data_IF_518725741603
#
_entry.id   IF_518725741603
#
_cell.length_a   1.000
_cell.length_b   1.000
_cell.length_c   1.000
_cell.angle_alpha   90.00
_cell.angle_beta   90.00
_cell.angle_gamma   90.00
#
_symmetry.space_group_name_H-M   'P 1'
#
loop_
_entity.id
_entity.type
_entity.pdbx_description
1 polymer ?
#
# COMPACT_ATOMS: atom_id res chain seq x y z
N UNK A 1 -10.83 -3.68 2.90
CA UNK A 1 -10.74 -2.73 2.11
C UNK A 1 -10.22 -1.79 1.10
N UNK A 2 -8.77 -2.65 1.80
CA UNK A 2 -8.04 -1.77 -0.09
C UNK A 2 -8.00 -2.92 -0.99
N UNK A 3 -8.01 -3.91 -1.62
CA UNK A 3 -7.97 -4.42 -2.52
C UNK A 3 -9.58 -3.97 -3.24
N UNK A 4 -10.62 -3.73 -2.72
CA UNK A 4 -11.87 -3.05 -3.30
C UNK A 4 -11.74 -2.08 -3.60
N UNK A 5 -10.66 -0.65 -3.00
CA UNK A 5 -10.51 0.28 -3.56
C UNK A 5 -9.96 0.29 -4.95
N UNK A 6 -8.74 -0.96 -4.93
CA UNK A 6 -7.85 -0.63 -6.34
C UNK A 6 -9.22 -0.94 -7.51
N UNK A 7 -9.73 -2.42 -6.96
CA UNK A 7 -10.89 -2.72 -8.12
C UNK A 7 -11.86 -1.87 -8.00
N UNK A 8 -12.08 -0.80 -7.72
CA UNK A 8 -13.21 0.19 -8.19
C UNK A 8 -12.48 1.23 -8.85
N UNK A 9 -10.98 1.73 -8.36
CA UNK A 9 -10.30 2.22 -9.65
C UNK A 9 -10.15 1.81 -11.11
N UNK A 10 -9.26 0.55 -10.79
CA UNK A 10 -9.50 -0.52 -11.95
C UNK A 10 -10.80 -0.36 -12.76
N UNK A 11 -11.86 -0.82 -12.53
CA UNK A 11 -13.18 -0.64 -12.87
C UNK A 11 -13.60 0.68 -13.54
N UNK A 12 -13.18 1.71 -13.03
CA UNK A 12 -13.74 3.12 -13.48
C UNK A 12 -12.71 3.86 -14.44
N UNK A 13 -11.60 3.75 -13.72
CA UNK A 13 -10.12 4.71 -14.73
C UNK A 13 -8.78 4.07 -14.67
N UNK A 14 -8.97 3.20 -15.19
CA UNK A 14 -8.39 1.99 -15.97
C UNK A 14 -6.91 2.74 -16.82
N UNK A 15 -7.87 3.63 -18.30
CA UNK A 15 -6.97 4.40 -18.85
C UNK A 15 -6.25 5.32 -18.55
N UNK A 16 -6.55 6.26 -17.19
CA UNK A 16 -6.25 6.81 -16.58
C UNK A 16 -4.89 6.70 -15.69
N UNK A 17 -4.42 5.31 -15.17
CA UNK A 17 -3.60 4.96 -14.53
C UNK A 17 -2.30 5.09 -15.51
N UNK A 18 -1.23 5.73 -14.94
CA UNK A 18 0.00 6.26 -15.31
C UNK A 18 1.20 5.05 -14.63
N UNK A 19 0.87 4.74 -13.69
CA UNK A 19 1.38 3.38 -13.02
C UNK A 19 0.44 2.95 -12.40
N UNK A 20 1.33 1.06 -11.86
CA UNK A 20 0.80 0.45 -11.10
C UNK A 20 0.21 1.17 -10.00
N UNK A 21 -1.23 0.61 -8.96
CA UNK A 21 -1.59 0.88 -8.04
C UNK A 21 -0.66 0.44 -6.73
N UNK A 22 -0.04 1.17 -6.06
CA UNK A 22 0.66 0.37 -4.91
C UNK A 22 -0.40 0.37 -3.39
N UNK A 23 0.07 -0.24 -2.96
CA UNK A 23 -0.57 -0.82 -1.44
C UNK A 23 0.06 -0.66 -0.16
N UNK A 24 0.12 0.35 0.53
CA UNK A 24 1.10 -0.37 1.71
C UNK A 24 0.28 -0.53 2.87
N UNK A 25 0.23 -1.88 3.41
CA UNK A 25 -0.87 -2.68 4.69
C UNK A 25 -0.19 -3.12 5.50
N UNK A 26 -0.43 -3.49 6.89
CA UNK A 26 -0.02 -4.67 7.86
C UNK A 26 0.35 -5.81 6.99
N UNK A 27 1.24 -6.52 7.25
CA UNK A 27 1.58 -7.92 6.63
C UNK A 27 0.43 -8.42 7.25
N UNK A 28 0.43 -10.01 6.46
CA UNK A 28 -0.18 -10.62 6.23
C UNK A 28 -0.41 -12.18 7.10
N UNK A 29 0.05 -11.59 8.45
CA UNK A 29 0.42 -12.13 9.80
C UNK A 29 -0.44 -12.00 10.83
N UNK A 30 -0.60 -12.57 12.15
CA UNK A 30 -1.01 -12.23 13.30
C UNK A 30 -0.19 -11.01 13.74
N UNK A 31 -1.35 -10.30 14.43
CA UNK A 31 -0.95 -8.61 15.14
C UNK A 31 -0.32 -9.40 15.99
N UNK A 32 1.47 -8.69 16.20
CA UNK A 32 2.22 -9.36 17.27
C UNK A 32 1.83 -8.38 18.44
N UNK A 33 2.96 -8.88 19.50
CA UNK A 33 3.07 -8.48 20.58
C UNK A 33 3.49 -6.88 20.59
N UNK A 34 3.49 -5.80 22.19
CA UNK A 34 3.88 -4.32 21.67
C UNK A 34 5.59 -4.12 21.10
N UNK A 35 6.34 -5.41 21.68
CA UNK A 35 7.81 -5.37 21.52
C UNK A 35 7.82 -4.71 19.86
N UNK A 36 7.06 -5.25 18.75
CA UNK A 36 6.89 -5.58 17.26
C UNK A 36 6.27 -5.17 16.54
N UNK A 37 5.21 -4.15 17.36
CA UNK A 37 4.08 -3.58 17.11
C UNK A 37 4.44 -2.13 15.93
N UNK A 38 5.76 -1.59 16.32
CA UNK A 38 5.79 -0.80 15.71
C UNK A 38 6.93 -0.98 13.65
N UNK A 39 7.42 -2.13 13.65
CA UNK A 39 7.23 -2.92 12.71
C UNK A 39 6.66 -3.32 11.99
N UNK A 40 5.30 -3.70 12.74
CA UNK A 40 3.91 -4.41 11.76
C UNK A 40 3.30 -3.44 10.93
N UNK A 41 3.01 -2.11 11.90
CA UNK A 41 2.29 -0.75 11.24
C UNK A 41 3.28 -0.51 10.12
N UNK A 42 2.06 0.13 8.99
CA UNK A 42 2.48 0.87 8.16
C UNK A 42 2.95 2.37 8.96
N UNK A 43 4.23 2.73 8.62
CA UNK A 43 5.01 3.69 8.70
C UNK A 43 5.53 4.65 7.82
N UNK A 44 6.13 6.15 7.99
CA UNK A 44 6.07 7.40 6.91
C UNK A 44 7.16 6.66 6.43
N UNK A 45 8.02 6.12 6.65
CA UNK A 45 9.49 5.43 5.78
C UNK A 45 9.19 4.43 4.62
N UNK A 46 8.13 3.61 5.27
CA UNK A 46 7.50 2.72 4.19
C UNK A 46 6.61 3.56 3.20
N UNK A 47 5.87 4.14 3.34
CA UNK A 47 4.38 5.05 2.51
C UNK A 47 5.76 6.09 1.82
N UNK A 48 6.94 6.70 2.22
CA UNK A 48 7.75 7.35 0.71
C UNK A 48 8.52 6.76 0.17
N UNK A 49 8.95 5.36 0.33
CA UNK A 49 9.42 4.28 -0.36
C UNK A 49 8.45 4.01 -1.72
N UNK A 50 7.05 3.47 -1.08
CA UNK A 50 6.22 3.25 -1.71
C UNK A 50 5.87 4.47 -3.02
N UNK A 51 5.98 5.48 -2.25
CA UNK A 51 5.71 6.78 -3.45
C UNK A 51 6.80 7.07 -4.66
N UNK A 52 7.95 6.35 -4.07
CA UNK A 52 9.35 7.02 -4.52
C UNK A 52 9.30 5.73 -5.89
N UNK A 53 9.18 4.04 -5.28
CA UNK A 53 8.52 3.45 -6.24
C UNK A 53 7.15 3.81 -7.34
N UNK A 54 6.16 4.32 -7.06
CA UNK A 54 5.36 4.64 -7.89
C UNK A 54 5.75 5.86 -8.59
N UNK A 55 6.76 6.40 -8.48
CA UNK A 55 6.85 7.69 -9.17
C UNK A 55 8.41 7.32 -9.89
N UNK A 56 9.00 6.15 -10.02
CA UNK A 56 9.81 5.88 -10.42
C UNK A 56 10.17 5.35 -12.10
N UNK A 57 9.94 5.90 -12.90
CA UNK A 57 9.41 5.92 -14.27
C UNK A 57 11.02 6.18 -14.60
#
# INVERSE_FOLDING_TARGET
VGAEVVARLVERAFYSLEAPIRRVTGYDVQFPYFARERAFLPNPDRIKHAVREVLAV
#
